data_IF_702718251360
#
_entry.id   IF_702718251360
#
_cell.length_a   1.000
_cell.length_b   1.000
_cell.length_c   1.000
_cell.angle_alpha   90.00
_cell.angle_beta   90.00
_cell.angle_gamma   90.00
#
_symmetry.space_group_name_H-M   'P 1'
#
loop_
_entity.id
_entity.type
_entity.pdbx_description
1 polymer ?
#
# COMPACT_ATOMS: atom_id res chain seq x y z
N UNK A 1 6.91 -5.73 13.98
CA UNK A 1 7.74 -4.67 12.78
C UNK A 1 8.01 -5.08 11.45
N UNK A 2 6.78 -5.04 10.53
CA UNK A 2 6.79 -5.26 9.38
C UNK A 2 6.39 -3.67 8.57
N UNK A 3 7.24 -3.08 8.45
CA UNK A 3 7.46 -1.58 8.18
C UNK A 3 9.21 -1.14 8.19
N UNK A 4 9.29 -0.95 6.84
CA UNK A 4 10.70 -0.13 5.90
C UNK A 4 11.97 -0.44 7.18
N UNK A 5 13.03 -1.32 6.68
CA UNK A 5 14.32 -1.76 7.28
C UNK A 5 15.15 -0.86 7.91
N UNK A 6 14.69 0.62 7.40
CA UNK A 6 15.45 1.68 8.16
C UNK A 6 14.50 2.54 8.57
N UNK A 7 13.36 2.81 9.00
CA UNK A 7 12.56 3.39 9.78
C UNK A 7 13.31 4.25 11.20
N UNK A 8 13.22 5.24 11.18
CA UNK A 8 14.30 5.79 12.57
C UNK A 8 12.87 6.49 13.16
N UNK A 9 12.04 5.94 14.37
CA UNK A 9 11.14 6.71 14.86
C UNK A 9 11.89 8.28 15.69
N UNK A 10 11.21 9.34 15.10
CA UNK A 10 12.06 10.51 15.72
C UNK A 10 10.78 11.47 16.76
N UNK A 11 9.71 10.88 16.45
CA UNK A 11 8.81 11.19 17.63
C UNK A 11 8.00 10.25 17.94
N UNK A 12 7.98 10.41 19.52
CA UNK A 12 6.70 9.25 20.00
C UNK A 12 5.10 9.09 19.36
N UNK A 13 4.98 10.25 19.13
CA UNK A 13 3.26 10.32 18.47
C UNK A 13 3.47 10.15 16.84
N UNK A 14 5.06 9.85 15.98
CA UNK A 14 5.00 9.15 14.75
C UNK A 14 3.45 8.31 14.56
N UNK A 15 3.15 8.74 13.34
CA UNK A 15 2.02 7.75 12.30
C UNK A 15 3.00 6.89 11.66
N UNK A 16 3.20 5.69 11.51
CA UNK A 16 4.43 4.81 11.18
C UNK A 16 3.01 4.41 10.14
N UNK A 17 3.01 4.49 8.44
CA UNK A 17 2.18 3.26 7.60
C UNK A 17 2.77 1.85 7.91
N UNK A 18 1.66 1.18 7.90
CA UNK A 18 1.92 -0.52 7.58
C UNK A 18 2.61 -0.58 6.10
N UNK A 19 3.78 -0.63 6.01
CA UNK A 19 4.53 -0.62 4.41
C UNK A 19 4.36 -1.76 4.16
N UNK A 20 3.67 -2.73 3.88
CA UNK A 20 3.84 -4.32 3.20
C UNK A 20 4.10 -4.30 1.88
N UNK A 21 5.24 -5.37 1.61
CA UNK A 21 5.61 -5.78 0.39
C UNK A 21 4.35 -5.55 -0.84
N UNK A 22 3.36 -6.30 -0.48
CA UNK A 22 2.33 -6.56 -1.43
C UNK A 22 0.98 -5.52 -0.88
N UNK A 23 0.58 -4.77 -1.75
CA UNK A 23 -1.20 -4.49 -0.93
C UNK A 23 -2.11 -5.29 -0.66
N UNK A 24 -2.74 -5.33 0.45
CA UNK A 24 -3.42 -6.51 0.76
C UNK A 24 -5.41 -5.68 0.34
N UNK A 25 -5.29 -4.87 0.61
CA UNK A 25 -6.91 -4.49 0.83
C UNK A 25 -7.27 -3.20 -0.40
N UNK A 26 -6.14 -2.50 -0.56
CA UNK A 26 -6.40 -1.29 -1.74
C UNK A 26 -5.02 -1.02 -1.87
N UNK A 27 -4.66 -0.35 -3.16
CA UNK A 27 -3.67 0.11 -3.92
C UNK A 27 -3.61 1.81 -3.28
N UNK A 28 -2.72 2.00 -3.06
CA UNK A 28 -2.55 3.83 -2.47
C UNK A 28 -2.16 4.84 -3.83
N UNK A 29 -1.27 4.34 -4.74
CA UNK A 29 -0.46 4.91 -5.45
C UNK A 29 0.23 4.08 -6.95
N UNK A 30 0.51 4.83 -7.61
CA UNK A 30 1.14 4.26 -8.83
C UNK A 30 2.07 3.29 -8.62
N UNK A 31 2.28 2.12 -9.14
CA UNK A 31 3.60 1.47 -8.86
C UNK A 31 3.63 0.30 -7.65
N UNK A 32 2.60 0.65 -6.84
CA UNK A 32 2.28 -0.43 -5.70
C UNK A 32 2.32 -1.98 -6.04
N UNK A 33 2.81 -2.62 -5.19
CA UNK A 33 2.71 -4.18 -5.87
C UNK A 33 1.51 -4.30 -5.71
N UNK A 34 0.78 -5.61 -6.24
CA UNK A 34 -0.74 -6.17 -6.37
C UNK A 34 -0.59 -7.39 -6.08
N UNK A 35 0.43 -7.87 -6.68
CA UNK A 35 0.33 -9.44 -6.74
C UNK A 35 2.15 -9.76 -7.37
N UNK A 36 3.05 -11.17 -6.49
CA UNK A 36 3.51 -11.57 -6.97
C UNK A 36 3.72 -12.80 -7.34
N UNK A 37 4.68 -13.23 -8.32
CA UNK A 37 4.57 -14.44 -9.43
C UNK A 37 6.30 -14.93 -8.73
N UNK A 38 6.01 -16.25 -8.72
CA UNK A 38 7.70 -16.37 -8.24
C UNK A 38 7.33 -18.50 -9.65
N UNK A 39 8.47 -17.88 -9.92
CA UNK A 39 8.82 -18.92 -11.20
C UNK A 39 10.15 -18.75 -11.63
N UNK A 40 10.47 -19.52 -12.25
CA UNK A 40 11.76 -19.39 -13.32
C UNK A 40 11.87 -18.76 -14.62
N UNK A 41 12.81 -17.71 -14.87
CA UNK A 41 12.58 -16.90 -15.96
C UNK A 41 11.54 -16.31 -17.17
N UNK A 42 11.79 -17.19 -17.36
CA UNK A 42 10.61 -16.90 -19.09
C UNK A 42 9.29 -17.54 -18.71
N UNK A 43 9.07 -18.46 -17.93
CA UNK A 43 7.63 -18.93 -17.37
C UNK A 43 7.18 -17.78 -16.34
N UNK A 44 7.91 -17.12 -15.71
CA UNK A 44 7.74 -15.89 -14.77
C UNK A 44 6.54 -14.90 -15.64
N UNK A 45 7.36 -13.93 -16.89
CA UNK A 45 6.81 -13.46 -17.42
C UNK A 45 5.51 -13.47 -17.91
N UNK A 46 5.06 -14.79 -18.86
CA UNK A 46 4.07 -15.49 -19.01
C UNK A 46 3.05 -15.25 -17.64
N UNK A 47 3.06 -15.78 -17.07
CA UNK A 47 2.19 -16.07 -15.99
C UNK A 47 1.68 -14.40 -15.12
N UNK A 48 2.77 -13.29 -15.55
CA UNK A 48 2.29 -11.62 -14.64
C UNK A 48 1.37 -11.92 -15.81
N UNK A 49 0.84 -12.19 -17.30
CA UNK A 49 0.16 -11.71 -17.91
C UNK A 49 -0.92 -12.09 -17.65
N UNK A 50 -1.12 -13.15 -16.88
CA UNK A 50 -2.59 -14.04 -16.80
C UNK A 50 -2.99 -13.59 -15.33
N UNK A 51 -2.15 -12.57 -14.42
CA UNK A 51 -2.61 -11.61 -13.90
C UNK A 51 -3.88 -10.59 -13.95
N UNK A 52 -5.22 -10.94 -13.65
CA UNK A 52 -6.29 -9.91 -13.49
C UNK A 52 -6.55 -9.28 -12.49
N UNK A 53 -6.74 -8.13 -12.18
CA UNK A 53 -6.84 -7.38 -11.13
C UNK A 53 -8.01 -6.57 -11.09
N UNK A 54 -9.29 -6.89 -11.03
CA UNK A 54 -10.28 -6.22 -10.58
C UNK A 54 -10.20 -4.82 -9.44
N UNK A 55 -10.26 -3.74 -10.30
CA UNK A 55 -9.93 -2.49 -9.13
C UNK A 55 -11.69 -1.61 -8.89
N UNK A 56 -12.15 -1.07 -7.63
CA UNK A 56 -12.70 -0.51 -7.38
C UNK A 56 -12.21 0.53 -7.58
N UNK A 57 -12.32 1.92 -7.81
CA UNK A 57 -11.83 3.37 -7.75
C UNK A 57 -12.07 3.90 -6.63
N UNK A 58 -11.12 4.50 -5.91
CA UNK A 58 -11.52 4.93 -4.48
C UNK A 58 -11.00 6.56 -5.12
N UNK A 59 -11.63 7.47 -3.93
CA UNK A 59 -11.28 8.78 -4.29
C UNK A 59 -9.52 9.05 -3.95
N UNK A 60 -8.87 9.85 -4.87
CA UNK A 60 -7.48 10.29 -5.05
C UNK A 60 -7.35 11.81 -4.76
N UNK A 61 -5.91 11.82 -3.55
CA UNK A 61 -5.49 12.96 -3.36
C UNK A 61 -4.50 13.17 -4.14
N UNK A 62 -4.13 14.16 -5.28
CA UNK A 62 -2.65 14.12 -5.43
C UNK A 62 -1.47 15.30 -4.98
N UNK A 63 -2.10 16.19 -4.16
CA UNK A 63 -2.11 17.10 -3.12
C UNK A 63 -2.30 17.15 -1.92
N UNK A 64 -1.68 17.61 -1.44
CA UNK A 64 -1.66 17.66 0.30
C UNK A 64 -2.72 18.60 0.79
N UNK A 65 -3.52 19.65 -0.04
CA UNK A 65 -4.81 20.26 -0.07
C UNK A 65 -5.98 19.61 -0.20
N UNK A 66 -6.05 18.26 -1.70
CA UNK A 66 -6.98 17.51 -1.19
C UNK A 66 -6.96 16.43 -0.32
N UNK A 67 -5.78 16.24 0.80
CA UNK A 67 -5.61 14.84 1.12
C UNK A 67 -6.76 15.39 2.64
N UNK A 68 -6.47 16.73 3.09
CA UNK A 68 -6.91 17.22 3.91
C UNK A 68 -8.04 18.18 3.81
N UNK A 69 -8.42 17.53 2.88
CA UNK A 69 -9.76 17.73 2.74
C UNK A 69 -10.98 16.70 3.22
N UNK A 70 -10.18 15.61 3.25
CA UNK A 70 -10.95 14.33 3.83
C UNK A 70 -12.50 13.85 3.55
N UNK A 71 -12.41 14.24 2.08
CA UNK A 71 -13.53 13.96 1.77
C UNK A 71 -13.43 12.34 0.28
N UNK A 72 -12.43 12.08 1.00
CA UNK A 72 -11.77 11.15 -0.45
C UNK A 72 -12.74 9.60 -0.20
N UNK A 73 -13.91 9.55 -0.86
CA UNK A 73 -14.60 8.25 -0.67
C UNK A 73 -13.84 6.99 -0.95
N UNK A 74 -14.06 5.83 0.49
CA UNK A 74 -13.62 4.81 0.51
C UNK A 74 -12.08 4.68 0.80
N UNK A 75 -10.88 5.75 0.61
CA UNK A 75 -9.86 5.60 0.46
C UNK A 75 -9.81 5.28 2.48
N UNK A 76 -9.03 4.14 3.09
CA UNK A 76 -9.19 4.17 4.44
C UNK A 76 -7.75 4.85 5.25
N UNK A 77 -8.55 5.74 6.11
CA UNK A 77 -7.45 6.22 7.35
C UNK A 77 -6.34 4.91 7.60
N UNK A 78 -4.90 5.81 7.64
CA UNK A 78 -3.90 4.49 8.14
C UNK A 78 -4.26 4.13 9.61
N UNK A 79 -4.61 3.39 9.97
CA UNK A 79 -4.84 2.59 10.89
C UNK A 79 -3.68 2.42 11.68
N UNK A 80 -3.13 3.36 12.31
CA UNK A 80 -1.79 3.01 13.25
C UNK A 80 -2.41 2.24 15.04
N UNK A 81 -2.25 1.08 14.41
CA UNK A 81 -2.39 -0.09 15.43
C UNK A 81 -1.28 -0.54 15.94
N UNK A 82 -0.42 0.31 17.30
CA UNK A 82 0.34 -0.08 17.93
C UNK A 82 0.26 -1.33 18.98
N UNK A 83 -0.35 -2.19 18.54
CA UNK A 83 -0.88 -3.66 19.12
C UNK A 83 0.49 -4.36 19.46
N UNK A 84 0.80 -4.31 20.01
CA UNK A 84 2.04 -4.95 20.94
C UNK A 84 1.77 -6.24 20.14
N UNK A 85 2.89 -7.51 20.08
CA UNK A 85 2.95 -8.54 20.18
C UNK A 85 3.94 -8.70 22.04
#
# INVERSE_FOLDING_TARGET
MIGIPCTWPVAEDIRLPEHLPVAVDEARFVGEAVAVVAATDQPARDALEHIDVDYEPLGTAVDVEDALRGGLTGLKEHRNDRRRY
#
